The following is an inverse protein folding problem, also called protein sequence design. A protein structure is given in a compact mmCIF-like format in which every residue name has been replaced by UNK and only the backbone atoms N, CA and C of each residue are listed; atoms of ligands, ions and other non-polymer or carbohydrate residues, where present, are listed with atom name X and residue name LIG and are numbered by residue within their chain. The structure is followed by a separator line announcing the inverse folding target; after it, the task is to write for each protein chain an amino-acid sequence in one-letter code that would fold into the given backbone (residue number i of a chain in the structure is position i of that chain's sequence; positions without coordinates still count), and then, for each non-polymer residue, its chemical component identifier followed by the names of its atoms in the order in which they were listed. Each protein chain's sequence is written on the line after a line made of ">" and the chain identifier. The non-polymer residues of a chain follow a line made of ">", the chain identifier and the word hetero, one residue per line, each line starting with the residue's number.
data_IF_092885757637
#
_entry.id   IF_092885757637
#
_cell.length_a   1.000
_cell.length_b   1.000
_cell.length_c   1.000
_cell.angle_alpha   90.00
_cell.angle_beta   90.00
_cell.angle_gamma   90.00
#
_symmetry.space_group_name_H-M   'P 1'
#
loop_
_entity.id
_entity.type
_entity.pdbx_description
1 polymer ?
#
# COMPACT_ATOMS: atom_id res chain seq x y z
N UNK A 1 -20.66 -18.57 -37.29
CA UNK A 1 -20.84 -18.46 -35.83
C UNK A 1 -19.83 -19.71 -35.21
N UNK A 2 -18.84 -19.83 -35.03
CA UNK A 2 -18.03 -21.25 -34.24
C UNK A 2 -16.89 -20.25 -33.55
N UNK A 3 -17.08 -20.29 -32.14
CA UNK A 3 -15.49 -20.72 -31.15
C UNK A 3 -14.33 -19.68 -31.99
N UNK A 4 -14.05 -18.60 -31.40
CA UNK A 4 -12.25 -17.83 -31.37
C UNK A 4 -12.50 -17.91 -29.52
N UNK A 5 -12.08 -18.91 -28.65
CA UNK A 5 -11.55 -18.70 -27.69
C UNK A 5 -11.04 -19.87 -27.28
N UNK A 6 -10.01 -19.85 -26.36
CA UNK A 6 -8.82 -20.21 -25.79
C UNK A 6 -7.49 -20.56 -26.63
N UNK A 7 -6.36 -19.80 -26.52
CA UNK A 7 -5.36 -19.53 -26.02
C UNK A 7 -4.65 -18.22 -25.31
N UNK A 8 -5.08 -18.63 -24.38
CA UNK A 8 -4.28 -17.23 -23.40
C UNK A 8 -4.36 -17.86 -21.94
N UNK A 9 -3.76 -18.89 -22.17
CA UNK A 9 -3.62 -19.49 -20.31
C UNK A 9 -2.43 -20.72 -21.36
N UNK A 10 -0.77 -20.20 -21.35
CA UNK A 10 0.09 -20.78 -20.20
C UNK A 10 1.19 -19.99 -19.86
N UNK A 11 1.07 -18.84 -20.16
CA UNK A 11 2.72 -17.77 -20.09
C UNK A 11 3.14 -17.23 -18.79
N UNK A 12 1.90 -16.55 -18.64
CA UNK A 12 1.71 -15.73 -17.12
C UNK A 12 2.60 -16.27 -15.54
N UNK A 13 2.51 -17.32 -15.21
CA UNK A 13 2.91 -17.62 -13.94
C UNK A 13 4.03 -17.32 -13.55
N UNK A 14 5.31 -17.43 -14.03
CA UNK A 14 6.79 -17.96 -13.46
C UNK A 14 7.13 -16.04 -13.48
N UNK A 15 6.94 -15.54 -14.04
CA UNK A 15 7.28 -14.17 -13.57
C UNK A 15 6.81 -12.98 -13.30
N UNK A 16 5.92 -13.80 -12.03
CA UNK A 16 5.19 -12.78 -10.53
C UNK A 16 5.71 -13.58 -9.62
N UNK A 17 6.74 -14.23 -9.34
CA UNK A 17 7.64 -15.35 -8.09
C UNK A 17 8.71 -14.63 -7.90
N UNK A 18 9.40 -13.64 -8.82
CA UNK A 18 10.50 -12.55 -8.72
C UNK A 18 9.95 -11.56 -8.14
N UNK A 19 8.84 -11.19 -8.22
CA UNK A 19 8.38 -9.82 -7.48
C UNK A 19 8.08 -9.72 -6.34
N UNK A 20 7.84 -10.58 -5.35
CA UNK A 20 7.86 -10.40 -4.36
C UNK A 20 8.49 -10.56 -3.10
N UNK A 21 9.68 -10.33 -3.10
CA UNK A 21 10.69 -10.18 -1.78
C UNK A 21 11.64 -9.03 -1.83
N UNK A 22 11.12 -7.86 -2.35
CA UNK A 22 11.65 -6.85 -2.43
C UNK A 22 12.55 -6.41 -0.93
N UNK A 23 13.50 -6.63 -0.64
CA UNK A 23 14.60 -6.44 0.21
C UNK A 23 14.59 -4.50 0.96
N UNK A 24 13.65 -4.11 0.79
CA UNK A 24 12.65 -3.08 1.39
C UNK A 24 12.26 -3.34 2.71
N UNK A 25 12.79 -2.47 3.83
CA UNK A 25 12.08 -2.69 5.21
C UNK A 25 10.50 -1.96 4.76
N UNK A 26 10.67 -0.71 4.40
CA UNK A 26 9.36 -0.29 3.75
C UNK A 26 8.58 -1.05 3.15
N UNK A 27 7.29 -1.28 3.57
CA UNK A 27 6.09 -1.88 3.22
C UNK A 27 5.25 -1.33 2.66
N UNK A 28 5.02 -0.88 1.32
CA UNK A 28 3.59 0.65 1.19
C UNK A 28 2.16 -0.07 0.76
N UNK A 29 1.42 0.71 1.55
CA UNK A 29 0.39 0.70 1.61
C UNK A 29 -0.38 1.10 0.05
N UNK A 30 -1.20 0.22 -0.38
CA UNK A 30 -1.99 0.66 -1.96
C UNK A 30 -2.75 2.10 -1.82
N UNK A 31 -2.28 3.11 -2.33
CA UNK A 31 -3.10 4.17 -2.41
C UNK A 31 -4.38 4.37 -2.41
N UNK A 32 -5.23 4.32 -1.93
CA UNK A 32 -6.73 4.85 -1.76
C UNK A 32 -7.05 5.05 -2.99
N UNK A 33 -8.58 3.98 -3.34
CA UNK A 33 -8.70 4.58 -4.48
C UNK A 33 -10.35 4.62 -4.19
N UNK A 34 -10.95 6.08 -4.49
CA UNK A 34 -12.25 6.70 -4.06
C UNK A 34 -13.00 6.53 -5.30
N UNK A 35 -14.37 6.22 -5.36
CA UNK A 35 -15.27 6.57 -6.15
C UNK A 35 -16.25 7.26 -5.48
N UNK A 36 -16.52 7.20 -4.05
CA UNK A 36 -17.47 8.24 -3.91
C UNK A 36 -17.30 10.07 -4.24
N UNK A 37 -18.78 10.20 -4.80
CA UNK A 37 -18.92 11.05 -5.17
C UNK A 37 -20.27 11.71 -5.16
N UNK A 38 -20.90 11.55 -3.98
CA UNK A 38 -22.21 11.79 -3.26
C UNK A 38 -21.70 11.83 -1.53
N UNK A 39 -22.85 13.11 -0.82
CA UNK A 39 -23.35 13.10 0.23
C UNK A 39 -23.71 11.33 1.23
N UNK A 40 -23.58 11.27 2.12
CA UNK A 40 -24.01 9.69 2.41
C UNK A 40 -23.26 8.56 1.84
N UNK A 41 -22.74 8.49 0.51
CA UNK A 41 -21.96 7.35 0.19
C UNK A 41 -21.27 6.69 0.89
N UNK A 42 -21.03 5.32 0.99
CA UNK A 42 -20.03 4.63 1.53
C UNK A 42 -19.36 3.81 0.59
N UNK A 43 -17.92 3.48 0.52
CA UNK A 43 -17.38 2.48 0.04
C UNK A 43 -16.15 1.72 1.13
N UNK A 44 -16.60 0.62 0.49
CA UNK A 44 -15.49 -0.32 1.41
C UNK A 44 -14.90 -1.38 0.33
N UNK A 45 -13.47 -1.34 0.64
CA UNK A 45 -12.29 -1.72 -0.18
C UNK A 45 -11.94 -3.18 0.67
N UNK A 46 -11.77 -4.46 0.01
CA UNK A 46 -10.85 -4.98 0.49
C UNK A 46 -10.24 -5.81 -0.65
N UNK A 47 -8.82 -6.22 -0.34
CA UNK A 47 -8.03 -6.86 -1.22
C UNK A 47 -7.03 -7.75 -0.62
N UNK A 48 -6.10 -8.28 -1.36
CA UNK A 48 -5.30 -9.60 -1.72
C UNK A 48 -4.00 -9.29 -2.20
N UNK A 49 -2.86 -8.82 -2.25
CA UNK A 49 -1.87 -8.51 -2.91
C UNK A 49 -0.93 -10.11 -2.96
N UNK A 50 0.22 -10.19 -4.05
CA UNK A 50 0.36 -11.72 -4.18
C UNK A 50 1.47 -12.13 -3.17
N UNK A 51 1.88 -10.73 -2.30
CA UNK A 51 2.66 -11.26 -1.34
C UNK A 51 1.91 -11.96 0.46
N UNK A 52 0.69 -12.07 -0.38
CA UNK A 52 -0.74 -12.54 0.96
C UNK A 52 -1.09 -11.42 2.02
N UNK A 53 -0.27 -10.26 1.49
CA UNK A 53 -0.77 -8.61 2.64
C UNK A 53 -2.13 -8.32 2.06
N UNK A 54 -3.05 -8.26 3.23
CA UNK A 54 -4.44 -8.18 3.05
C UNK A 54 -4.12 -6.84 3.30
N UNK A 55 -5.57 -6.25 2.66
CA UNK A 55 -5.92 -4.32 2.88
C UNK A 55 -7.37 -4.02 3.06
N UNK A 56 -7.50 -3.24 3.89
CA UNK A 56 -8.94 -2.83 3.64
C UNK A 56 -8.86 -1.61 3.90
N UNK A 57 -9.75 -1.14 3.75
CA UNK A 57 -10.57 0.86 3.28
C UNK A 57 -11.78 0.82 3.49
N UNK A 58 -12.06 2.34 4.16
CA UNK A 58 -13.51 2.48 4.11
C UNK A 58 -13.60 4.37 3.99
N UNK A 59 -14.13 4.57 2.97
CA UNK A 59 -14.25 5.87 2.57
C UNK A 59 -15.75 5.98 2.99
N UNK A 60 -16.10 7.01 3.64
CA UNK A 60 -17.51 7.71 3.59
C UNK A 60 -17.29 9.35 3.47
N UNK A 61 -18.82 10.19 2.95
CA UNK A 61 -18.77 10.99 2.64
C UNK A 61 -19.98 11.68 3.50
N UNK A 62 -19.52 12.37 4.50
CA UNK A 62 -20.18 13.12 5.81
C UNK A 62 -20.97 13.84 5.55
N UNK A 63 -20.41 14.74 4.26
CA UNK A 63 -21.05 16.06 4.18
C UNK A 63 -20.60 16.15 2.34
N UNK A 64 -21.41 16.97 1.46
CA UNK A 64 -21.14 17.39 0.27
C UNK A 64 -19.40 17.40 -0.01
N UNK A 65 -18.95 17.06 -1.04
CA UNK A 65 -17.06 17.18 -1.13
C UNK A 65 -16.49 16.85 -0.43
N UNK A 66 -17.13 15.83 0.76
CA UNK A 66 -16.29 16.07 2.01
C UNK A 66 -15.87 14.42 2.37
N UNK A 67 -14.57 13.88 2.76
CA UNK A 67 -14.28 12.70 2.43
C UNK A 67 -14.17 12.47 4.00
N UNK A 68 -13.95 11.13 4.47
CA UNK A 68 -13.73 10.71 5.26
C UNK A 68 -12.86 9.29 5.28
N UNK A 69 -11.84 9.12 5.55
CA UNK A 69 -10.85 7.67 5.24
C UNK A 69 -10.21 7.38 5.89
N UNK A 70 -10.32 6.13 6.20
CA UNK A 70 -9.80 4.76 6.90
C UNK A 70 -9.66 3.60 6.29
N UNK A 71 -7.98 3.02 6.40
CA UNK A 71 -7.24 1.95 5.81
C UNK A 71 -6.80 1.69 7.12
N UNK A 72 -6.29 -0.47 6.68
CA UNK A 72 -5.90 -0.78 7.51
C UNK A 72 -4.93 -2.14 6.76
N UNK A 73 -3.74 -2.52 7.42
CA UNK A 73 -3.07 -3.53 6.44
C UNK A 73 -2.73 -4.60 7.00
N UNK A 74 -2.64 -6.10 6.55
CA UNK A 74 -2.33 -6.92 7.00
C UNK A 74 -1.46 -7.80 6.76
N UNK A 75 -0.23 -8.27 7.23
CA UNK A 75 0.27 -9.81 7.01
C UNK A 75 0.72 -10.57 7.96
N UNK A 76 0.57 -11.48 7.78
CA UNK A 76 0.65 -12.23 9.33
C UNK A 76 2.16 -12.91 9.08
N UNK A 77 2.54 -13.42 10.08
CA UNK A 77 4.41 -14.19 10.18
C UNK A 77 3.75 -15.67 9.73
N UNK A 78 3.96 -16.12 8.28
CA UNK A 78 3.87 -17.21 7.94
C UNK A 78 5.18 -17.72 7.30
N UNK A 79 5.34 -18.89 8.66
CA UNK A 79 6.38 -19.64 8.64
C UNK A 79 7.53 -18.93 9.62
N UNK A 80 8.53 -20.04 10.25
CA UNK A 80 9.32 -19.90 11.18
C UNK A 80 10.42 -19.11 11.13
N UNK A 81 11.08 -19.54 9.94
CA UNK A 81 12.62 -18.48 9.41
C UNK A 81 12.73 -18.07 8.16
N UNK A 82 12.06 -17.57 7.46
CA UNK A 82 12.02 -16.76 6.20
C UNK A 82 10.27 -16.38 6.48
N UNK A 83 10.27 -15.01 6.81
CA UNK A 83 9.14 -14.01 6.98
C UNK A 83 9.14 -12.74 6.79
N UNK A 84 7.71 -12.22 6.70
CA UNK A 84 7.33 -10.77 6.48
C UNK A 84 5.98 -10.52 7.23
N UNK A 85 5.85 -9.58 8.31
CA UNK A 85 4.90 -9.16 8.80
C UNK A 85 4.80 -7.91 8.85
N UNK A 86 3.46 -7.88 8.67
CA UNK A 86 3.24 -6.19 8.77
C UNK A 86 2.16 -5.77 9.62
N UNK A 87 1.76 -4.76 10.00
CA UNK A 87 0.30 -4.07 10.53
C UNK A 87 0.80 -2.12 10.30
N UNK A 88 -0.09 -2.01 9.84
CA UNK A 88 -0.53 -0.83 9.55
C UNK A 88 -1.52 -0.23 9.75
N UNK A 89 -1.94 1.29 10.11
CA UNK A 89 -3.74 1.75 9.32
C UNK A 89 -2.75 3.55 8.71
N UNK A 90 -4.07 3.63 8.30
CA UNK A 90 -4.37 5.26 7.91
C UNK A 90 -5.76 5.48 8.32
N UNK A 91 -5.58 7.37 8.09
CA UNK A 91 -6.81 7.73 8.68
C UNK A 91 -6.47 9.25 7.77
N UNK A 92 -7.61 9.79 7.00
CA UNK A 92 -7.63 10.61 6.78
C UNK A 92 -8.68 11.75 5.67
N UNK A 93 -8.63 12.80 5.39
CA UNK A 93 -9.91 13.95 5.16
C UNK A 93 -9.67 14.29 3.57
N UNK A 94 -10.84 14.41 3.13
CA UNK A 94 -10.48 14.60 1.60
C UNK A 94 -11.49 15.25 1.23
N UNK A 95 -11.29 15.26 -0.24
CA UNK A 95 -12.76 16.30 -0.91
C UNK A 95 -12.51 15.21 -2.03
N UNK A 96 -13.81 15.30 -2.95
CA UNK A 96 -14.09 15.15 -4.20
C UNK A 96 -14.90 16.23 -5.17
N UNK A 97 -14.05 16.04 -6.77
CA UNK A 97 -15.17 16.90 -7.18
C UNK A 97 -15.29 16.77 -8.70
N UNK A 98 -16.59 16.77 -9.77
CA UNK A 98 -17.05 16.17 -10.40
C UNK A 98 -16.35 16.78 -11.67
N UNK A 99 -15.56 16.77 -12.53
CA UNK A 99 -15.14 17.01 -13.53
C UNK A 99 -15.70 17.51 -14.91
N UNK A 100 -16.87 16.46 -14.97
CA UNK A 100 -17.84 15.92 -15.67
C UNK A 100 -19.07 15.09 -15.74
N UNK A 101 -19.29 14.51 -16.49
CA UNK A 101 -20.55 13.07 -16.37
C UNK A 101 -19.78 12.18 -15.65
N UNK A 102 -18.68 12.11 -16.01
CA UNK A 102 -18.04 10.68 -16.15
C UNK A 102 -17.02 10.90 -15.13
N UNK A 103 -15.87 12.12 -14.89
CA UNK A 103 -14.87 12.26 -14.34
C UNK A 103 -15.12 12.74 -12.49
N UNK A 104 -14.37 11.82 -12.03
CA UNK A 104 -14.72 11.97 -10.32
C UNK A 104 -13.17 12.43 -9.94
N UNK A 105 -12.83 13.40 -9.77
CA UNK A 105 -11.20 14.00 -9.06
C UNK A 105 -11.67 13.94 -7.24
N UNK A 106 -10.51 13.27 -7.02
CA UNK A 106 -10.65 13.10 -5.27
C UNK A 106 -9.12 13.40 -4.52
N UNK A 107 -9.54 13.99 -3.71
CA UNK A 107 -8.19 14.68 -3.33
C UNK A 107 -8.41 14.24 -1.38
N UNK A 108 -7.35 13.07 -1.00
CA UNK A 108 -7.21 12.96 0.61
C UNK A 108 -5.90 13.58 1.23
N UNK A 109 -5.64 13.70 2.22
CA UNK A 109 -4.30 13.96 3.19
C UNK A 109 -4.83 13.37 4.46
N UNK A 110 -3.74 12.58 5.39
CA UNK A 110 -3.71 12.15 6.24
C UNK A 110 -2.74 11.73 6.85
N UNK A 111 -2.72 10.71 8.14
CA UNK A 111 -1.46 10.01 8.39
C UNK A 111 -1.87 8.81 8.98
N UNK A 112 -0.68 8.05 8.96
CA UNK A 112 -0.61 6.97 8.97
C UNK A 112 0.45 6.07 10.32
N UNK A 113 0.58 4.91 10.76
CA UNK A 113 1.64 4.37 11.46
C UNK A 113 1.87 2.62 10.99
N UNK A 114 2.36 2.45 11.06
CA UNK A 114 3.26 0.92 10.68
C UNK A 114 4.02 0.32 11.65
N UNK A 115 4.35 -1.43 11.38
CA UNK A 115 5.33 -1.90 12.45
C UNK A 115 5.24 -2.83 11.20
N UNK A 116 6.63 -3.19 11.01
CA UNK A 116 7.34 -4.59 10.07
C UNK A 116 7.92 -5.07 10.77
N UNK A 117 8.01 -6.20 10.58
CA UNK A 117 9.55 -7.30 10.95
C UNK A 117 9.34 -8.45 9.53
N UNK A 118 10.79 -8.19 8.70
CA UNK A 118 11.24 -9.25 8.45
C UNK A 118 12.24 -9.95 8.89
N UNK A 119 12.32 -11.50 8.22
CA UNK A 119 13.27 -12.40 8.38
C UNK A 119 13.52 -12.63 6.97
N UNK A 120 14.59 -12.54 6.25
CA UNK A 120 15.59 -13.46 4.79
C UNK A 120 16.54 -13.91 4.72
N UNK A 121 16.66 -15.13 3.90
CA UNK A 121 18.24 -15.86 3.99
C UNK A 121 19.12 -14.87 3.70
N UNK A 122 20.20 -14.65 5.01
CA UNK A 122 20.89 -14.05 4.23
C UNK A 122 22.16 -14.49 2.75
N UNK A 123 22.33 -13.40 2.46
CA UNK A 123 23.43 -13.85 1.35
C UNK A 123 24.57 -14.34 1.61
N UNK A 124 24.85 -15.57 2.27
CA UNK A 124 26.09 -16.19 2.17
C UNK A 124 26.51 -17.14 0.84
N UNK A 125 27.73 -17.00 0.10
CA UNK A 125 28.63 -17.91 -0.66
C UNK A 125 28.54 -18.82 0.42
N UNK A 126 28.36 -20.09 0.08
CA UNK A 126 28.77 -21.57 0.07
C UNK A 126 28.93 -21.93 1.83
N UNK A 127 29.01 -23.41 1.51
CA UNK A 127 29.13 -24.24 2.85
C UNK A 127 29.12 -24.33 4.30
N UNK A 128 29.06 -22.99 4.87
CA UNK A 128 28.96 -22.52 6.00
C UNK A 128 27.78 -22.01 6.63
N UNK A 129 26.73 -22.85 6.91
CA UNK A 129 25.30 -22.04 7.91
C UNK A 129 25.07 -20.94 7.78
N UNK A 130 24.20 -20.52 6.30
CA UNK A 130 23.79 -19.00 6.10
C UNK A 130 22.38 -19.21 6.74
N UNK A 131 22.80 -17.63 8.01
CA UNK A 131 21.86 -17.54 8.72
C UNK A 131 20.72 -16.57 8.20
N UNK A 132 20.21 -15.95 9.21
CA UNK A 132 19.24 -14.63 8.15
C UNK A 132 19.40 -13.06 8.61
N UNK A 133 19.22 -12.91 7.66
CA UNK A 133 19.06 -11.07 8.02
C UNK A 133 17.44 -10.44 8.30
N UNK A 134 17.64 -9.97 9.43
CA UNK A 134 16.30 -9.76 10.39
C UNK A 134 16.07 -7.88 10.19
N UNK A 135 15.10 -7.72 9.65
CA UNK A 135 14.49 -6.31 9.78
C UNK A 135 13.45 -5.65 10.55
N UNK A 136 13.32 -4.94 11.76
CA UNK A 136 12.24 -4.11 12.22
C UNK A 136 12.31 -2.76 12.22
N UNK A 137 11.31 -2.64 11.58
CA UNK A 137 10.78 -1.08 11.53
C UNK A 137 9.71 -0.60 12.38
N UNK A 138 9.55 0.67 12.85
CA UNK A 138 8.40 0.96 13.42
C UNK A 138 8.41 2.62 12.59
N UNK A 139 7.58 2.76 12.15
CA UNK A 139 7.59 4.56 11.44
C UNK A 139 6.08 4.86 11.58
N UNK A 140 5.98 5.85 11.23
CA UNK A 140 4.95 7.02 11.22
C UNK A 140 4.93 7.73 9.52
N UNK A 141 4.13 8.64 9.02
CA UNK A 141 3.91 8.50 7.82
C UNK A 141 2.94 9.71 7.24
N UNK A 142 3.16 11.07 7.24
CA UNK A 142 2.05 11.90 6.51
C UNK A 142 2.16 11.58 5.29
N UNK A 143 0.97 11.98 4.64
CA UNK A 143 0.22 11.85 3.26
C UNK A 143 -0.50 12.44 2.20
N UNK A 144 -0.22 12.35 1.47
CA UNK A 144 -1.11 13.54 0.52
C UNK A 144 -1.70 12.55 -0.83
N UNK A 145 -2.41 12.47 -1.45
CA UNK A 145 -2.84 11.62 -2.74
C UNK A 145 -4.19 12.61 -2.92
N UNK A 146 -3.86 12.27 -5.07
CA UNK A 146 -5.08 12.86 -5.78
C UNK A 146 -5.65 11.67 -6.52
N UNK A 147 -6.82 11.37 -6.95
CA UNK A 147 -7.20 10.13 -7.77
C UNK A 147 -7.84 11.00 -8.32
N UNK A 148 -7.90 10.40 -10.02
CA UNK A 148 -8.74 10.95 -11.11
C UNK A 148 -9.56 9.27 -11.34
N UNK A 149 -10.61 9.42 -11.55
CA UNK A 149 -11.48 8.10 -12.17
C UNK A 149 -12.15 8.47 -13.04
N UNK A 150 -12.80 7.78 -14.16
CA UNK A 150 -13.54 7.45 -15.40
C UNK A 150 -14.33 6.35 -14.58
N UNK A 151 -15.73 7.06 -14.39
CA UNK A 151 -17.13 6.31 -14.73
C UNK A 151 -17.87 6.21 -15.72
N UNK A 152 -18.08 4.45 -15.90
CA UNK A 152 -19.05 4.02 -17.20
C UNK A 152 -19.89 3.59 -16.41
N UNK A 153 -21.39 3.15 -17.11
CA UNK A 153 -22.07 2.19 -16.91
C UNK A 153 -22.13 0.84 -15.96
N UNK A 154 -21.14 -0.01 -16.16
CA UNK A 154 -20.51 -0.91 -15.64
C UNK A 154 -19.20 -1.29 -15.00
N UNK A 155 -18.49 -0.16 -15.69
CA UNK A 155 -17.29 -0.14 -15.35
C UNK A 155 -16.32 1.42 -14.55
N UNK A 156 -15.34 1.40 -14.07
CA UNK A 156 -14.78 2.52 -13.84
C UNK A 156 -13.00 2.05 -13.17
N UNK A 157 -11.94 3.27 -14.31
CA UNK A 157 -10.75 3.15 -14.80
C UNK A 157 -10.62 4.42 -13.75
N UNK A 158 -8.96 4.29 -13.51
CA UNK A 158 -8.19 5.40 -13.33
C UNK A 158 -6.53 5.56 -13.13
N UNK A 159 -6.25 6.66 -12.04
CA UNK A 159 -5.28 6.75 -11.54
C UNK A 159 -5.28 7.24 -10.38
N UNK A 160 -4.09 6.91 -9.19
CA UNK A 160 -3.55 7.86 -8.28
C UNK A 160 -2.40 8.14 -7.95
N UNK A 161 -2.27 9.17 -7.00
CA UNK A 161 -1.01 9.51 -7.10
C UNK A 161 -0.61 9.80 -5.72
N UNK A 162 -0.08 9.15 -5.02
CA UNK A 162 0.13 9.37 -3.23
C UNK A 162 1.82 10.09 -3.45
N UNK A 163 2.15 10.87 -2.96
CA UNK A 163 3.42 11.38 -1.93
C UNK A 163 3.20 11.16 -0.25
N UNK A 164 3.45 10.62 -0.24
CA UNK A 164 4.17 10.12 1.61
C UNK A 164 5.69 10.57 2.13
N UNK A 165 5.54 11.19 3.37
CA UNK A 165 6.33 11.25 4.27
C UNK A 165 6.64 10.63 5.08
N UNK A 166 7.88 10.21 4.90
CA UNK A 166 7.68 8.54 6.26
C UNK A 166 9.07 8.84 7.31
N UNK A 167 9.10 8.71 8.45
CA UNK A 167 9.78 9.17 9.24
C UNK A 167 9.44 7.93 10.26
N UNK A 168 10.81 7.76 10.40
CA UNK A 168 11.33 5.87 11.07
C UNK A 168 11.57 6.41 12.57
N UNK A 169 11.01 5.74 13.48
CA UNK A 169 11.04 5.92 15.13
C UNK A 169 11.81 4.49 15.30
N UNK A 170 11.78 3.84 14.61
CA UNK A 170 12.59 2.34 14.57
C UNK A 170 13.20 2.29 13.39
N UNK A 171 14.38 1.77 12.81
CA UNK A 171 14.83 1.21 11.83
C UNK A 171 16.00 0.55 12.45
N UNK A 172 15.94 -0.66 12.35
CA UNK A 172 17.17 -2.19 13.20
C UNK A 172 17.08 -2.91 12.03
N UNK A 173 18.22 -3.76 11.68
CA UNK A 173 18.56 -4.61 11.13
C UNK A 173 19.66 -5.51 12.12
N UNK A 174 19.79 -6.63 11.86
CA UNK A 174 20.86 -7.70 12.08
C UNK A 174 21.19 -9.18 11.02
N UNK A 175 22.36 -9.18 10.97
CA UNK A 175 23.39 -9.95 10.18
C UNK A 175 23.01 -11.53 10.22
N UNK A 176 22.91 -11.93 9.48
CA UNK A 176 22.94 -13.68 9.80
C UNK A 176 23.24 -14.11 10.70
N UNK A 177 23.87 -15.09 11.87
CA UNK A 177 23.92 -15.64 13.11
C UNK A 177 23.56 -14.96 14.05
N UNK A 178 23.68 -13.58 13.81
CA UNK A 178 24.37 -12.73 15.16
C UNK A 178 22.82 -12.57 15.37
N UNK A 179 22.46 -12.26 16.71
CA UNK A 179 21.27 -11.77 17.42
C UNK A 179 21.24 -10.13 17.49
N UNK A 180 22.37 -9.55 17.52
CA UNK A 180 22.36 -8.45 17.94
C UNK A 180 22.21 -7.18 16.54
N UNK A 181 20.85 -6.48 17.06
CA UNK A 181 20.76 -5.34 16.13
C UNK A 181 21.41 -4.03 15.75
N UNK A 182 21.80 -3.51 15.02
CA UNK A 182 22.50 -2.14 14.73
C UNK A 182 21.21 -1.58 13.99
N UNK A 183 21.18 -0.40 14.40
CA UNK A 183 20.37 1.28 13.90
C UNK A 183 20.53 1.32 12.30
N UNK A 184 19.80 1.54 11.37
CA UNK A 184 20.49 2.16 10.37
C UNK A 184 20.24 3.49 10.28
N UNK A 185 20.87 4.31 10.01
CA UNK A 185 20.92 6.03 10.09
C UNK A 185 19.84 6.43 9.27
N UNK A 186 18.81 6.08 8.88
CA UNK A 186 18.14 6.42 7.42
C UNK A 186 16.26 7.06 8.74
N UNK A 187 16.51 8.12 8.64
CA UNK A 187 15.14 8.30 10.03
C UNK A 187 13.76 8.99 9.01
N UNK A 188 14.44 9.06 7.63
CA UNK A 188 12.88 9.93 7.20
C UNK A 188 13.08 10.11 5.45
N UNK A 189 12.17 8.96 4.70
CA UNK A 189 12.05 8.67 3.33
C UNK A 189 11.10 9.65 2.99
N UNK A 190 11.03 10.37 1.73
CA UNK A 190 10.07 10.84 0.56
C UNK A 190 9.19 9.52 -0.44
N UNK A 191 8.69 9.45 -0.54
CA UNK A 191 7.67 8.31 -1.13
C UNK A 191 7.35 8.99 -2.72
N UNK A 192 7.00 8.56 -3.14
CA UNK A 192 6.31 8.79 -4.67
C UNK A 192 5.41 7.08 -5.34
N UNK A 193 4.62 7.52 -5.31
CA UNK A 193 3.65 6.28 -5.14
C UNK A 193 2.52 6.77 -5.95
N UNK A 194 2.63 5.85 -7.15
CA UNK A 194 1.17 5.82 -8.66
C UNK A 194 1.06 4.32 -8.50
N UNK A 195 -0.64 4.21 -8.45
CA UNK A 195 -1.54 3.30 -8.48
C UNK A 195 -2.34 3.64 -10.28
N UNK A 196 -2.39 2.19 -11.12
CA UNK A 196 -3.80 2.55 -11.69
C UNK A 196 -4.55 1.54 -11.09
N UNK A 197 -6.07 1.46 -11.41
CA UNK A 197 -6.83 0.73 -10.90
C UNK A 197 -8.13 0.45 -12.27
N UNK A 198 -8.38 -0.92 -11.94
CA UNK A 198 -9.65 -1.22 -12.98
C UNK A 198 -11.02 -1.72 -12.18
N UNK A 199 -11.93 -1.24 -12.22
CA UNK A 199 -13.28 -2.13 -11.12
C UNK A 199 -14.15 -2.01 -12.38
N UNK A 200 -14.95 -3.50 -12.14
CA UNK A 200 -16.01 -3.99 -13.14
C UNK A 200 -17.16 -4.40 -11.65
N UNK A 201 -18.46 -3.55 -11.76
CA UNK A 201 -19.32 -3.89 -11.52
C UNK A 201 -20.09 -5.76 -11.12
N UNK A 202 -20.92 -5.82 -10.24
CA UNK A 202 -21.06 -7.71 -9.91
C UNK A 202 -22.35 -7.64 -10.19
N UNK A 203 -22.89 -7.91 -10.49
CA UNK A 203 -24.76 -8.34 -10.70
C UNK A 203 -25.34 -7.10 -10.77
N UNK A 204 -26.84 -6.75 -11.09
CA UNK A 204 -27.50 -5.91 -11.08
C UNK A 204 -27.79 -4.64 -10.17
N UNK A 205 -27.45 -4.52 -9.13
CA UNK A 205 -27.81 -3.87 -8.01
C UNK A 205 -26.56 -3.15 -7.80
N UNK A 206 -25.39 -2.79 -8.48
CA UNK A 206 -24.57 -1.97 -8.50
C UNK A 206 -23.49 -2.05 -7.39
N UNK A 207 -23.99 -2.92 -6.64
CA UNK A 207 -23.57 -2.89 -4.87
C UNK A 207 -21.87 -3.54 -4.69
N UNK A 208 -21.35 -4.45 -5.83
CA UNK A 208 -20.23 -5.05 -5.60
C UNK A 208 -19.87 -4.81 -6.39
N UNK A 209 -18.51 -4.85 -6.64
CA UNK A 209 -17.48 -4.44 -7.84
C UNK A 209 -16.13 -5.10 -7.52
N UNK A 210 -15.23 -5.78 -8.56
CA UNK A 210 -14.03 -6.68 -8.79
C UNK A 210 -13.34 -5.34 -8.98
N UNK A 211 -11.90 -5.21 -7.86
CA UNK A 211 -11.01 -4.49 -8.20
C UNK A 211 -9.94 -5.03 -8.94
N UNK A 212 -8.95 -4.24 -9.96
CA UNK A 212 -7.46 -5.11 -10.24
C UNK A 212 -6.92 -3.54 -9.50
N UNK A 213 -5.52 -3.40 -9.42
CA UNK A 213 -4.48 -2.29 -9.30
C UNK A 213 -3.13 -3.00 -9.35
N UNK A 214 -2.30 -1.92 -9.80
CA UNK A 214 -1.29 -2.10 -10.08
C UNK A 214 -0.54 -0.82 -10.21
N UNK A 215 0.70 -0.85 -9.09
CA UNK A 215 1.72 0.62 -8.80
C UNK A 215 2.70 -0.05 -9.06
N UNK A 216 3.16 1.34 -8.30
CA UNK A 216 5.09 1.45 -8.43
C UNK A 216 4.47 2.32 -7.07
N UNK A 217 5.77 2.47 -5.71
CA UNK A 217 6.43 3.28 -4.96
C UNK A 217 7.98 3.54 -5.19
N UNK A 218 8.05 4.59 -5.53
CA UNK A 218 9.80 4.95 -5.43
C UNK A 218 9.65 5.83 -4.49
N UNK A 219 10.96 5.70 -3.73
CA UNK A 219 11.76 6.83 -2.68
C UNK A 219 12.82 7.75 -3.15
N UNK A 220 12.75 9.22 -2.87
CA UNK A 220 13.83 9.93 -2.76
C UNK A 220 14.65 9.82 -1.70
N UNK A 221 15.58 9.02 -0.96
CA UNK A 221 16.32 9.42 0.43
C UNK A 221 16.51 10.94 0.53
N UNK A 222 16.40 10.99 1.79
CA UNK A 222 16.40 12.41 2.34
C UNK A 222 17.75 12.46 3.00
N UNK A 223 18.69 13.00 2.58
CA UNK A 223 20.04 12.97 3.63
C UNK A 223 20.09 12.99 5.11
N UNK A 224 20.26 12.00 5.77
CA UNK A 224 20.20 12.22 7.16
C UNK A 224 22.01 13.00 7.86
N UNK A 225 21.38 13.80 8.74
CA UNK A 225 22.40 15.03 9.02
C UNK A 225 23.60 14.51 10.10
N UNK A 226 22.89 13.38 10.58
CA UNK A 226 23.97 12.43 12.00
C UNK A 226 23.73 10.77 11.42
N UNK A 227 25.00 10.45 11.56
CA UNK A 227 24.39 8.39 11.57
C UNK A 227 24.23 8.57 13.36
N UNK A 228 23.26 7.70 14.11
CA UNK A 228 23.25 7.34 15.17
C UNK A 228 24.33 6.38 16.13
N UNK A 229 24.29 6.84 17.26
CA UNK A 229 25.70 6.54 17.85
C UNK A 229 25.22 4.69 18.07
N UNK A 230 26.72 3.74 17.98
CA UNK A 230 26.15 3.03 18.14
C UNK A 230 27.87 1.51 17.39
N UNK A 231 27.99 0.32 17.99
CA UNK A 231 29.24 0.00 17.36
C UNK A 231 29.53 -0.53 16.30
N UNK A 232 28.57 -0.43 15.21
CA UNK A 232 28.80 0.01 13.80
C UNK A 232 29.09 1.16 13.48
N UNK A 233 29.07 2.61 13.84
CA UNK A 233 29.36 4.25 13.69
C UNK A 233 30.44 4.43 12.41
N UNK A 234 30.99 3.42 12.42
CA UNK A 234 31.85 3.32 11.13
C UNK A 234 31.70 2.85 10.04
N UNK A 235 31.38 1.80 9.85
CA UNK A 235 30.86 1.15 8.74
C UNK A 235 29.86 1.38 7.50
N UNK A 236 30.51 3.00 6.84
CA UNK A 236 29.70 3.95 6.08
C UNK A 236 29.42 2.89 5.22
N UNK A 237 29.58 1.70 4.73
CA UNK A 237 29.19 0.67 3.38
C UNK A 237 28.40 0.46 3.20
N UNK A 238 28.06 -0.55 5.14
CA UNK A 238 26.94 -0.89 5.13
C UNK A 238 25.40 -0.07 5.49
N UNK A 239 25.81 0.82 6.15
CA UNK A 239 24.67 2.00 6.25
C UNK A 239 24.35 2.09 5.06
N UNK A 240 25.09 2.95 4.09
CA UNK A 240 24.24 3.74 2.79
C UNK A 240 23.90 2.10 1.86
N UNK A 241 24.56 1.38 1.98
CA UNK A 241 23.70 -0.08 1.30
C UNK A 241 22.05 -0.33 1.75
N UNK A 242 22.34 -0.65 3.05
CA UNK A 242 20.93 -0.42 3.79
C UNK A 242 20.06 0.18 3.64
N UNK A 243 20.47 2.15 3.64
CA UNK A 243 19.56 2.92 3.65
C UNK A 243 18.93 2.48 1.97
N UNK A 244 20.10 2.42 1.08
CA UNK A 244 20.00 1.98 -0.62
C UNK A 244 18.37 1.07 -0.52
N UNK A 245 18.83 0.13 0.39
CA UNK A 245 17.70 -0.91 0.43
C UNK A 245 16.37 -0.36 0.76
N UNK A 246 16.36 0.01 1.52
CA UNK A 246 15.33 0.72 2.09
C UNK A 246 14.24 1.39 1.59
N UNK A 247 14.88 2.54 0.53
CA UNK A 247 14.57 2.87 -0.73
C UNK A 247 14.25 2.55 -1.68
N UNK A 248 14.88 1.26 -2.36
CA UNK A 248 14.05 0.52 -3.32
C UNK A 248 12.57 0.96 -3.60
N UNK A 249 12.45 0.70 -5.02
CA UNK A 249 11.17 0.75 -5.41
C UNK A 249 10.46 -0.66 -5.04
N UNK A 250 9.23 -0.34 -4.98
CA UNK A 250 8.63 -1.38 -4.77
C UNK A 250 7.34 -1.64 -5.14
N UNK A 251 6.87 -2.34 -6.17
CA UNK A 251 5.63 -2.73 -7.08
C UNK A 251 4.07 -3.17 -5.89
N UNK A 252 3.49 -2.79 -6.30
CA UNK A 252 2.27 -2.85 -5.44
C UNK A 252 1.40 -3.34 -6.83
N UNK A 253 0.33 -4.83 -6.24
CA UNK A 253 -0.43 -5.61 -7.20
C UNK A 253 -1.03 -6.03 -6.45
N UNK A 254 -2.60 -6.12 -6.67
CA UNK A 254 -3.56 -6.66 -5.90
C UNK A 254 -4.99 -6.74 -6.61
N UNK A 255 -5.43 -7.76 -6.13
CA UNK A 255 -6.98 -7.98 -6.73
C UNK A 255 -7.93 -8.52 -5.23
N UNK A 256 -9.28 -7.68 -5.45
CA UNK A 256 -10.54 -7.24 -4.45
C UNK A 256 -11.65 -7.15 -4.52
N UNK A 257 -12.06 -6.54 -3.93
CA UNK A 257 -13.88 -6.21 -3.95
C UNK A 257 -14.19 -5.06 -3.28
N UNK A 258 -14.85 -4.36 -4.01
CA UNK A 258 -15.24 -2.89 -3.25
C UNK A 258 -17.13 -3.32 -2.99
N UNK A 259 -17.55 -2.87 -1.98
CA UNK A 259 -18.61 -3.12 -1.60
C UNK A 259 -19.21 -1.63 -0.87
N UNK A 260 -20.49 -1.05 -1.53
CA UNK A 260 -21.19 0.17 -1.57
C UNK A 260 -22.29 -0.32 -1.47
N UNK A 261 -22.77 0.06 0.72
CA UNK A 261 -24.36 0.07 0.65
C UNK A 261 -25.29 1.46 0.85
N UNK A 262 -26.44 0.97 0.11
CA UNK A 262 -26.92 1.91 0.36
C UNK A 262 -27.33 2.71 1.57
N UNK A 263 -26.87 3.51 2.30
CA UNK A 263 -27.73 3.58 3.24
C UNK A 263 -28.99 4.51 2.93
N UNK A 264 -30.33 4.45 4.08
CA UNK A 264 -31.42 4.78 3.74
C UNK A 264 -31.03 6.31 4.19
N UNK A 265 -31.84 7.02 3.24
CA UNK A 265 -31.74 8.47 3.34
C UNK A 265 -32.99 8.56 4.36
N UNK A 266 -32.66 8.98 5.53
CA UNK A 266 -33.72 9.77 6.24
C UNK A 266 -34.44 10.50 5.86
N UNK A 267 -35.27 10.95 5.27
CA UNK A 267 -36.54 11.58 5.08
C UNK A 267 -36.53 12.39 5.95
N UNK A 268 -36.39 13.60 6.00
CA UNK A 268 -36.60 14.99 7.06
C UNK A 268 -38.42 13.99 7.23
N UNK A 269 -39.04 14.16 8.70
CA UNK A 269 -40.08 14.67 8.36
C UNK A 269 -40.72 15.89 7.78
N UNK A 270 -41.96 15.75 6.90
CA UNK A 270 -42.60 17.29 6.38
C UNK A 270 -42.99 17.96 8.03
N UNK A 271 -42.78 19.20 7.96
CA UNK A 271 -43.19 19.96 9.00
C UNK A 271 -44.35 19.93 8.55
N UNK A 272 -45.58 20.06 9.63
CA UNK A 272 -47.02 20.66 8.64
C UNK A 272 -47.30 22.00 8.95
#
# INVERSE_FOLDING_TARGET
>A
MKSITTYLAICAPLAVSLLATSCTVYTPMQPTVSTVGAKGELELTGSIQPNTRLESTVIYSPLPNTLVMAAGSFRPKIGDTTYSATRQWEAGLGSYVHLGPRWLLTGIAGYGNATTSKSIPGVGIGMYGGGYDRYKATYSKVFGQLSLAHQLEQQSFGVVYRLARVQYEQLDYSFGLNSDYAAIPMQKALRHEALAFYRTKLGQQDRWQLQATLGLSGATPQPTVEAPDGPNRNDNYTEQREARNASRAVLMTSLGVVFRPHLPHKTRPVQP
#
